data_IF_108290153378
#
_entry.id   IF_108290153378
#
_cell.length_a   1.000
_cell.length_b   1.000
_cell.length_c   1.000
_cell.angle_alpha   90.00
_cell.angle_beta   90.00
_cell.angle_gamma   90.00
#
_symmetry.space_group_name_H-M   'P 1'
#
loop_
_entity.id
_entity.type
_entity.pdbx_description
1 polymer ?
#
# COMPACT_ATOMS: atom_id res chain seq x y z
N UNK A 1 13.28 -8.92 12.46
CA UNK A 1 11.91 -9.27 13.16
C UNK A 1 10.88 -10.25 11.78
N UNK A 2 10.41 -11.59 11.87
CA UNK A 2 9.61 -11.97 10.85
C UNK A 2 8.56 -10.71 10.60
N UNK A 3 7.60 -10.37 9.51
CA UNK A 3 6.99 -10.22 9.49
C UNK A 3 6.18 -10.94 8.36
N UNK A 4 4.94 -10.85 8.86
CA UNK A 4 3.95 -11.52 7.72
C UNK A 4 3.66 -11.20 6.64
N UNK A 5 3.22 -11.37 5.71
CA UNK A 5 2.09 -10.61 4.39
C UNK A 5 1.06 -9.80 4.92
N UNK A 6 0.08 -10.51 6.08
CA UNK A 6 -0.71 -9.41 6.40
C UNK A 6 -0.33 -8.68 7.41
N UNK A 7 0.72 -8.88 8.19
CA UNK A 7 1.00 -7.45 8.98
C UNK A 7 1.94 -6.15 8.05
N UNK A 8 2.42 -6.53 6.71
CA UNK A 8 2.27 -5.32 6.20
C UNK A 8 1.62 -5.02 5.28
N UNK A 9 0.46 -5.43 4.99
CA UNK A 9 -0.82 -4.59 4.40
C UNK A 9 -1.60 -4.34 5.32
N UNK A 10 -1.29 -4.54 6.64
CA UNK A 10 -2.55 -3.96 7.35
C UNK A 10 -1.63 -2.40 8.21
N UNK A 11 -0.06 -2.86 8.23
CA UNK A 11 0.71 -1.46 7.80
C UNK A 11 0.14 -0.43 7.06
N UNK A 12 0.21 -0.56 5.85
CA UNK A 12 -0.55 -0.04 4.68
C UNK A 12 -1.87 0.62 4.85
N UNK A 13 -2.45 -0.28 5.62
CA UNK A 13 -4.26 0.03 5.53
C UNK A 13 -4.31 0.87 6.75
N UNK A 14 -3.29 0.71 7.65
CA UNK A 14 -3.44 1.58 8.54
C UNK A 14 -3.16 3.17 8.34
N UNK A 15 -2.50 3.44 7.31
CA UNK A 15 -2.62 4.91 6.43
C UNK A 15 -3.62 5.60 6.13
N UNK A 16 -4.98 5.04 6.71
CA UNK A 16 -6.20 5.11 6.26
C UNK A 16 -6.41 6.77 7.03
N UNK A 17 -6.02 6.94 7.85
CA UNK A 17 -6.41 8.37 8.58
C UNK A 17 -6.02 9.18 7.83
N UNK A 18 -4.46 9.49 7.86
CA UNK A 18 -3.54 10.17 6.39
C UNK A 18 -4.24 10.49 5.47
N UNK A 19 -5.31 9.91 4.83
CA UNK A 19 -5.85 9.94 3.43
C UNK A 19 -6.98 11.11 3.59
N UNK A 20 -6.93 12.25 3.28
CA UNK A 20 -7.91 12.76 2.64
C UNK A 20 -8.68 12.68 1.43
N UNK A 21 -10.09 12.19 1.63
CA UNK A 21 -10.56 11.57 0.00
C UNK A 21 -10.87 12.88 -0.66
N UNK A 22 -11.55 13.94 -0.09
CA UNK A 22 -12.15 15.14 -0.62
C UNK A 22 -11.21 15.88 -1.18
N UNK A 23 -9.53 16.09 -0.81
CA UNK A 23 -8.15 16.98 -1.00
C UNK A 23 -7.97 15.96 -2.15
N UNK A 24 -8.00 14.34 -2.24
CA UNK A 24 -6.95 13.70 -2.66
C UNK A 24 -5.39 13.49 -2.76
N UNK A 25 -5.26 13.81 -1.59
CA UNK A 25 -4.00 14.21 -0.92
C UNK A 25 -3.41 13.23 0.88
N UNK A 26 -2.49 13.34 0.75
CA UNK A 26 -2.18 12.86 2.03
C UNK A 26 -1.66 13.84 3.13
N UNK A 27 -2.69 14.17 4.25
CA UNK A 27 -2.82 14.90 5.25
C UNK A 27 -2.31 14.48 6.36
N UNK A 28 -1.29 14.58 6.82
CA UNK A 28 -0.36 14.69 8.34
C UNK A 28 0.03 12.85 7.97
N UNK A 29 0.23 12.73 7.44
CA UNK A 29 1.55 11.61 7.30
C UNK A 29 1.47 10.76 5.82
N UNK A 30 2.03 9.76 5.87
CA UNK A 30 2.57 8.65 4.57
C UNK A 30 0.38 7.93 4.27
N UNK A 31 0.70 7.92 3.34
CA UNK A 31 -0.94 7.49 2.58
C UNK A 31 -1.49 6.97 1.38
N UNK A 32 0.19 6.85 0.83
CA UNK A 32 0.66 6.28 -0.89
C UNK A 32 0.23 4.67 -0.70
N UNK A 33 0.51 4.02 0.59
CA UNK A 33 0.07 2.46 0.20
C UNK A 33 -0.88 2.31 0.73
N UNK A 34 -2.04 2.30 1.34
CA UNK A 34 -3.07 2.75 1.46
C UNK A 34 -4.11 3.04 0.40
N UNK A 35 -3.90 3.86 -0.42
CA UNK A 35 -4.11 4.22 -1.55
C UNK A 35 -3.96 3.48 -3.17
N UNK A 36 -2.93 2.67 -2.81
CA UNK A 36 -2.77 1.40 -3.82
C UNK A 36 -3.48 0.14 -3.41
N UNK A 37 -4.06 0.16 -1.98
CA UNK A 37 -4.38 -1.06 -1.48
C UNK A 37 -5.94 -0.87 -1.86
N UNK A 38 -6.32 0.17 -1.67
CA UNK A 38 -8.09 0.44 -1.74
C UNK A 38 -8.34 0.89 -3.22
N UNK A 39 -7.19 0.54 -4.55
CA UNK A 39 -7.37 1.53 -5.41
C UNK A 39 -8.24 0.30 -6.53
N UNK A 40 -9.25 0.90 -6.91
CA UNK A 40 -10.82 0.51 -7.27
C UNK A 40 -10.31 -0.22 -8.80
N UNK A 41 -9.62 -0.03 -9.66
CA UNK A 41 -9.29 -0.20 -10.47
C UNK A 41 -8.49 -1.47 -10.86
N UNK A 42 -7.55 -1.81 -10.22
CA UNK A 42 -6.62 -3.01 -9.78
C UNK A 42 -7.51 -4.11 -9.49
N UNK A 43 -6.77 -4.84 -10.12
CA UNK A 43 -7.92 -6.34 -10.81
C UNK A 43 -6.67 -7.73 -10.21
N UNK A 44 -5.75 -7.52 -10.51
CA UNK A 44 -4.46 -8.20 -10.02
C UNK A 44 -4.00 -7.73 -8.34
N UNK A 45 -3.55 -8.83 -7.85
CA UNK A 45 -1.90 -8.51 -6.61
C UNK A 45 -1.22 -9.86 -6.55
N UNK A 46 -0.29 -9.48 -7.07
CA UNK A 46 0.84 -10.54 -6.54
C UNK A 46 1.71 -9.93 -5.53
N UNK A 47 2.25 -10.57 -4.39
CA UNK A 47 3.04 -10.06 -3.05
C UNK A 47 4.05 -11.42 -2.65
N UNK A 48 5.05 -10.65 -2.56
CA UNK A 48 6.75 -11.92 -2.14
C UNK A 48 7.52 -10.90 -1.00
N UNK A 49 7.49 -12.41 -0.76
CA UNK A 49 8.76 -11.96 0.69
C UNK A 49 9.65 -12.21 0.99
N UNK A 50 11.05 -11.82 1.16
CA UNK A 50 11.90 -12.15 1.37
C UNK A 50 12.38 -11.90 2.65
N UNK A 51 13.68 -12.67 3.05
CA UNK A 51 14.29 -12.63 4.22
C UNK A 51 15.88 -11.79 4.47
N UNK A 52 15.75 -10.61 4.39
CA UNK A 52 17.58 -10.23 3.91
C UNK A 52 18.24 -11.00 5.07
N UNK A 53 19.65 -11.09 4.85
CA UNK A 53 20.69 -11.35 5.44
C UNK A 53 20.97 -10.49 6.80
N UNK A 54 20.69 -9.54 6.77
CA UNK A 54 20.50 -8.37 8.23
C UNK A 54 19.60 -8.92 9.11
N UNK A 55 19.01 -9.85 8.75
CA UNK A 55 17.61 -10.80 10.11
C UNK A 55 16.25 -9.52 9.49
N UNK A 56 16.33 -8.81 8.47
CA UNK A 56 14.87 -7.66 8.51
C UNK A 56 13.95 -8.89 7.36
N UNK A 57 12.61 -8.53 7.31
CA UNK A 57 11.95 -8.40 6.05
C UNK A 57 11.24 -7.65 5.25
N UNK A 58 12.04 -7.88 4.03
CA UNK A 58 11.08 -7.00 2.68
C UNK A 58 10.29 -8.08 2.27
N UNK A 59 9.18 -7.08 2.06
CA UNK A 59 7.38 -7.57 1.38
C UNK A 59 7.03 -6.01 0.41
N UNK A 60 7.14 -7.10 -0.58
CA UNK A 60 6.68 -6.19 -1.88
C UNK A 60 5.08 -6.76 -2.15
N UNK A 61 4.10 -5.81 -2.92
CA UNK A 61 3.06 -6.62 -3.45
C UNK A 61 3.25 -5.74 -4.82
N UNK A 62 2.60 -6.12 -6.13
CA UNK A 62 2.59 -5.14 -7.40
C UNK A 62 0.96 -5.45 -7.61
N UNK A 63 0.30 -4.74 -7.94
CA UNK A 63 -0.73 -4.45 -8.84
C UNK A 63 -1.20 -3.97 -10.21
N UNK A 64 -1.87 -4.94 -10.78
CA UNK A 64 -2.55 -4.64 -12.18
C UNK A 64 -3.35 -4.20 -12.49
N UNK A 65 -4.23 -3.26 -13.02
CA UNK A 65 -3.76 -2.01 -13.82
C UNK A 65 -2.85 -1.46 -12.63
N UNK A 66 -1.79 -0.95 -12.70
CA UNK A 66 -1.09 0.09 -11.70
C UNK A 66 -2.08 1.06 -10.89
N UNK A 67 -1.87 1.60 -9.47
CA UNK A 67 -2.75 2.39 -8.88
C UNK A 67 -2.07 3.83 -8.81
N UNK A 68 -2.04 4.33 -8.09
CA UNK A 68 -1.68 5.74 -8.02
C UNK A 68 -1.58 6.76 -9.01
N UNK A 69 -1.99 6.99 -9.98
CA UNK A 69 -1.98 7.73 -10.78
C UNK A 69 -2.42 9.01 -10.42
N UNK A 70 -1.42 9.95 -10.99
CA UNK A 70 -1.33 11.61 -10.68
C UNK A 70 -2.65 12.03 -10.79
N UNK A 71 -3.44 12.66 -10.19
CA UNK A 71 -4.75 13.38 -10.62
C UNK A 71 -6.02 12.06 -10.94
N UNK A 72 -5.94 10.97 -10.23
CA UNK A 72 -7.03 10.33 -10.18
C UNK A 72 -7.22 9.49 -9.11
N UNK A 73 -8.38 9.39 -8.15
CA UNK A 73 -8.93 9.04 -7.22
C UNK A 73 -9.31 7.28 -7.16
N UNK A 74 -8.39 6.96 -6.03
CA UNK A 74 -8.47 5.47 -5.85
C UNK A 74 -9.90 4.73 -6.48
N UNK A 75 -11.36 5.78 -5.93
CA UNK A 75 -12.55 4.97 -5.74
C UNK A 75 -13.15 5.63 -7.44
#
# INVERSE_FOLDING_TARGET
GDMSGTDAVKLWVDEEPHYNQYLNECDGGECRHYTQVIWGDSRRVGCGKVRCDNGGTFIICNYDPAGNIPGQIPL
#
